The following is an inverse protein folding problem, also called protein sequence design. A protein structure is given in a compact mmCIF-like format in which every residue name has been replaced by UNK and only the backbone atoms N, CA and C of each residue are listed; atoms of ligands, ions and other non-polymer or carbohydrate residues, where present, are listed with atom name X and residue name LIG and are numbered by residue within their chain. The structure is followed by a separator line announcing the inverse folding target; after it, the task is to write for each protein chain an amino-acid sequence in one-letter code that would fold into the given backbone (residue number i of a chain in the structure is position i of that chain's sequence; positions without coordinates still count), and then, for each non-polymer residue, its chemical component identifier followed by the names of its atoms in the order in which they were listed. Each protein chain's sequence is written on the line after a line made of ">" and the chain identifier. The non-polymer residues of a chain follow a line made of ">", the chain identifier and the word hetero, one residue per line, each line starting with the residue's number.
data_IF_453978310216
#
_entry.id   IF_453978310216
#
_cell.length_a   1.000
_cell.length_b   1.000
_cell.length_c   1.000
_cell.angle_alpha   90.00
_cell.angle_beta   90.00
_cell.angle_gamma   90.00
#
_symmetry.space_group_name_H-M   'P 1'
#
loop_
_entity.id
_entity.type
_entity.pdbx_description
1 polymer ?
#
# COMPACT_ATOMS: atom_id res chain seq x y z
N UNK A 1 14.30 6.85 6.71
CA UNK A 1 14.17 5.88 6.08
C UNK A 1 13.58 4.62 6.42
N UNK A 2 13.06 3.94 6.16
CA UNK A 2 12.52 2.39 7.15
C UNK A 2 13.57 1.51 7.37
N UNK A 3 13.88 0.87 8.12
CA UNK A 3 15.02 0.14 8.05
C UNK A 3 14.05 -1.16 7.67
N UNK A 4 14.42 -1.89 6.53
CA UNK A 4 14.18 -2.83 5.87
C UNK A 4 13.57 -4.16 6.67
N UNK A 5 14.75 -4.65 7.88
CA UNK A 5 14.65 -5.47 8.72
C UNK A 5 13.40 -5.36 9.88
N UNK A 6 12.85 -4.06 9.48
CA UNK A 6 11.65 -4.06 10.64
C UNK A 6 10.19 -4.10 9.65
N UNK A 7 10.19 -4.44 8.64
CA UNK A 7 9.27 -5.07 7.37
C UNK A 7 9.05 -6.39 7.41
N UNK A 8 7.68 -7.23 7.39
CA UNK A 8 7.62 -8.55 7.41
C UNK A 8 7.90 -9.11 6.19
N UNK A 9 8.55 -10.09 5.54
CA UNK A 9 8.33 -10.70 3.82
C UNK A 9 7.58 -10.14 3.22
N UNK A 10 6.29 -10.42 3.58
CA UNK A 10 5.11 -9.94 2.47
C UNK A 10 4.87 -8.18 2.14
N UNK A 11 5.54 -7.35 3.48
CA UNK A 11 5.80 -5.90 3.14
C UNK A 11 6.82 -5.56 2.57
N UNK A 12 7.97 -6.57 2.42
CA UNK A 12 9.45 -6.32 1.19
C UNK A 12 8.75 -6.97 -0.15
N UNK A 13 7.88 -7.96 -0.23
CA UNK A 13 7.53 -8.52 -1.71
C UNK A 13 6.96 -7.25 -2.15
N UNK A 14 5.87 -7.03 -1.37
CA UNK A 14 5.25 -5.56 -1.81
C UNK A 14 6.06 -4.38 -2.53
N UNK A 15 7.01 -3.90 -1.59
CA UNK A 15 7.83 -2.89 -2.16
C UNK A 15 8.95 -3.60 -3.16
N UNK A 16 8.99 -4.69 -3.45
CA UNK A 16 9.99 -4.81 -4.41
C UNK A 16 9.05 -5.49 -5.53
N UNK A 17 7.40 -5.40 -5.38
CA UNK A 17 6.82 -5.27 -6.81
C UNK A 17 6.30 -3.95 -7.16
N UNK A 18 6.03 -3.26 -6.23
CA UNK A 18 5.96 -1.59 -6.57
C UNK A 18 7.48 -0.94 -7.20
N UNK A 19 8.46 -1.67 -6.70
CA UNK A 19 9.51 -0.65 -7.84
C UNK A 19 9.56 -1.42 -9.11
N UNK A 20 9.05 -2.40 -8.82
CA UNK A 20 8.91 -3.66 -10.49
C UNK A 20 7.72 -2.56 -11.26
N UNK A 21 6.73 -2.75 -10.57
CA UNK A 21 5.66 -1.40 -11.50
C UNK A 21 6.11 -0.54 -12.08
N UNK A 22 6.73 0.87 -10.93
CA UNK A 22 7.27 1.75 -11.23
C UNK A 22 8.58 1.70 -12.61
N UNK A 23 9.33 0.91 -12.61
CA UNK A 23 10.40 0.09 -13.87
C UNK A 23 9.29 0.10 -15.00
N UNK A 24 8.63 -0.77 -15.07
CA UNK A 24 7.67 -1.12 -16.49
C UNK A 24 6.47 -0.08 -16.48
N UNK A 25 6.05 0.98 -15.75
CA UNK A 25 5.57 2.36 -15.94
C UNK A 25 6.88 3.21 -16.82
N UNK A 26 7.92 3.00 -16.96
CA UNK A 26 8.56 4.08 -16.98
C UNK A 26 8.54 5.08 -15.82
N UNK A 27 8.20 5.22 -14.59
CA UNK A 27 7.87 6.07 -13.87
C UNK A 27 9.71 6.52 -13.03
N UNK A 28 9.84 7.81 -12.89
CA UNK A 28 11.37 8.05 -11.85
C UNK A 28 11.17 7.56 -10.71
N UNK A 29 10.18 7.32 -10.49
CA UNK A 29 9.98 7.66 -8.45
C UNK A 29 8.47 6.16 -8.39
N UNK A 30 8.87 5.10 -7.36
CA UNK A 30 7.57 4.63 -6.42
C UNK A 30 6.75 5.46 -5.77
N UNK A 31 5.65 5.81 -6.76
CA UNK A 31 4.63 6.43 -5.74
C UNK A 31 3.54 5.73 -5.02
N UNK A 32 2.95 6.05 -4.32
CA UNK A 32 2.08 5.17 -3.17
C UNK A 32 1.13 4.23 -3.76
N UNK A 33 0.81 4.90 -5.28
CA UNK A 33 0.01 4.30 -5.81
C UNK A 33 0.32 2.63 -6.70
N UNK A 34 1.50 3.01 -6.69
CA UNK A 34 2.72 1.55 -6.79
C UNK A 34 1.96 0.28 -5.89
N UNK A 35 2.65 0.53 -4.54
CA UNK A 35 2.09 -0.04 -3.42
C UNK A 35 1.55 -0.27 -3.25
N UNK A 36 0.25 0.62 -3.41
CA UNK A 36 -1.23 0.09 -3.66
C UNK A 36 -1.46 -1.10 -4.34
N UNK A 37 -1.16 -0.94 -5.73
CA UNK A 37 -1.47 -1.55 -6.62
C UNK A 37 -0.48 -3.07 -6.11
N UNK A 38 0.43 -2.94 -5.48
CA UNK A 38 0.75 -4.52 -5.50
C UNK A 38 0.65 -5.06 -4.22
N UNK A 39 -0.06 -4.34 -3.07
CA UNK A 39 -0.61 -5.09 -2.10
C UNK A 39 -1.96 -5.68 -2.25
N UNK A 40 -2.65 -5.04 -3.40
CA UNK A 40 -4.21 -5.44 -3.75
C UNK A 40 -3.69 -6.32 -5.07
N UNK A 41 -2.65 -6.46 -5.21
CA UNK A 41 -2.46 -7.49 -6.69
C UNK A 41 -1.88 -8.92 -5.16
N UNK A 42 -1.25 -8.74 -4.10
CA UNK A 42 -0.29 -9.59 -3.29
C UNK A 42 -1.13 -10.91 -3.64
N UNK A 43 -1.46 -11.76 -3.80
CA UNK A 43 -1.71 -13.54 -2.93
C UNK A 43 -1.78 -13.82 -2.38
N UNK A 44 -2.63 -13.83 -1.46
CA UNK A 44 -2.20 -14.76 -0.20
C UNK A 44 -1.79 -13.23 0.90
N UNK A 45 -2.42 -12.14 0.49
CA UNK A 45 -2.03 -10.56 1.01
C UNK A 45 -3.31 -10.56 2.36
N UNK A 46 -3.30 -9.94 3.19
CA UNK A 46 -4.26 -9.31 3.98
C UNK A 46 -5.13 -8.00 3.32
N UNK A 47 -4.66 -7.19 2.73
CA UNK A 47 -5.09 -6.16 2.21
C UNK A 47 -6.52 -6.95 1.16
N UNK A 48 -6.36 -7.38 0.07
CA UNK A 48 -7.43 -8.26 -0.52
C UNK A 48 -8.85 -8.60 0.28
N UNK A 49 -7.84 -9.23 1.53
CA UNK A 49 -9.02 -10.01 2.27
C UNK A 49 -9.80 -9.13 2.63
N UNK A 50 -9.12 -7.56 3.64
CA UNK A 50 -9.51 -6.48 3.93
C UNK A 50 -10.58 -6.20 2.91
N UNK A 51 -10.49 -5.82 1.66
CA UNK A 51 -11.57 -5.29 0.94
C UNK A 51 -12.55 -6.07 0.49
N UNK A 52 -12.06 -7.16 0.67
CA UNK A 52 -13.46 -8.19 0.77
C UNK A 52 -14.57 -8.14 1.15
N UNK A 53 -14.10 -8.00 2.70
CA UNK A 53 -14.75 -7.94 3.89
C UNK A 53 -15.24 -6.53 4.07
N UNK A 54 -14.95 -5.41 3.60
CA UNK A 54 -15.85 -4.10 3.13
C UNK A 54 -16.86 -4.30 2.29
N UNK A 55 -16.96 -5.61 1.25
CA UNK A 55 -17.17 -5.09 0.13
C UNK A 55 -16.82 -4.90 -0.71
N UNK A 56 -15.60 -4.38 -1.17
CA UNK A 56 -15.27 -4.06 -2.16
C UNK A 56 -14.25 -4.81 -2.81
N UNK A 57 -14.30 -4.83 -4.38
CA UNK A 57 -14.10 -5.77 -5.37
C UNK A 57 -12.16 -5.50 -5.32
N UNK A 58 -11.56 -6.01 -5.17
CA UNK A 58 -9.81 -5.63 -5.49
C UNK A 58 -9.78 -5.36 -6.77
N UNK A 59 -10.40 -5.57 -8.09
CA UNK A 59 -10.15 -5.94 -9.17
C UNK A 59 -10.74 -4.06 -9.56
N UNK A 60 -11.78 -3.83 -8.74
CA UNK A 60 -11.75 -2.04 -9.03
C UNK A 60 -11.12 -1.44 -8.25
N UNK A 61 -10.38 -1.60 -7.33
CA UNK A 61 -9.27 -0.97 -6.91
C UNK A 61 -8.07 -0.97 -7.12
N UNK A 62 -7.73 -2.19 -8.45
CA UNK A 62 -6.55 -1.93 -9.14
C UNK A 62 -6.80 -1.48 -10.32
N UNK A 63 -7.62 -1.28 -11.00
CA UNK A 63 -8.22 -0.82 -12.12
C UNK A 63 -8.23 0.98 -11.99
N UNK A 64 -8.72 1.69 -10.54
CA UNK A 64 -8.48 2.56 -10.58
C UNK A 64 -7.12 3.20 -10.57
N UNK A 65 -5.95 2.29 -9.75
CA UNK A 65 -4.85 2.15 -9.28
C UNK A 65 -3.95 2.92 -10.94
N UNK A 66 -4.20 1.41 -11.69
CA UNK A 66 -4.25 1.49 -13.07
C UNK A 66 -4.36 2.72 -14.03
N UNK A 67 -5.69 3.22 -13.93
CA UNK A 67 -5.52 4.29 -14.76
C UNK A 67 -4.90 5.39 -14.21
N UNK A 68 -4.90 5.61 -13.14
CA UNK A 68 -3.76 6.72 -12.71
C UNK A 68 -2.27 6.55 -12.63
N UNK A 69 -1.69 5.56 -12.75
CA UNK A 69 -0.45 5.05 -13.45
C UNK A 69 -0.18 5.36 -14.64
N UNK A 70 -0.82 4.72 -15.69
CA UNK A 70 -0.79 5.37 -16.86
C UNK A 70 -0.85 6.84 -17.40
N UNK A 71 -1.67 7.22 -16.15
CA UNK A 71 -1.57 9.01 -16.89
C UNK A 71 -0.03 9.53 -16.05
N UNK A 72 0.62 8.89 -15.42
CA UNK A 72 1.55 9.36 -14.50
C UNK A 72 3.06 10.15 -15.87
N UNK A 73 3.96 11.01 -15.57
CA UNK A 73 4.66 10.94 -16.49
C UNK A 73 5.54 9.95 -16.72
N UNK A 74 6.01 9.86 -17.87
CA UNK A 74 7.31 8.84 -18.14
C UNK A 74 8.70 9.51 -18.56
N UNK A 75 9.75 8.56 -17.88
CA UNK A 75 10.68 9.13 -18.08
C UNK A 75 11.74 8.17 -18.65
N UNK A 76 12.44 8.61 -20.13
CA UNK A 76 12.84 7.43 -20.70
C UNK A 76 14.57 7.87 -20.48
N UNK A 77 15.55 6.65 -20.46
CA UNK A 77 16.99 6.39 -19.91
C UNK A 77 17.13 5.61 -19.11
N UNK A 78 18.14 5.28 -18.31
CA UNK A 78 18.59 4.66 -17.12
C UNK A 78 18.85 6.04 -15.92
N UNK A 79 17.36 5.67 -15.21
CA UNK A 79 16.69 6.51 -14.27
C UNK A 79 16.99 5.60 -13.17
N UNK A 80 17.98 6.08 -11.88
CA UNK A 80 17.43 5.12 -10.59
C UNK A 80 16.12 5.38 -10.22
N UNK A 81 15.44 4.07 -10.08
CA UNK A 81 14.11 4.52 -9.13
C UNK A 81 14.17 4.84 -7.72
N UNK A 82 13.91 5.62 -7.57
CA UNK A 82 13.84 6.44 -6.02
C UNK A 82 12.44 6.77 -5.18
N UNK A 83 11.87 6.43 -3.89
CA UNK A 83 10.94 6.26 -3.36
C UNK A 83 10.47 7.79 -3.34
N UNK A 84 9.54 7.95 -3.90
CA UNK A 84 8.68 9.73 -3.26
C UNK A 84 8.18 10.11 -2.51
N UNK A 85 8.32 11.24 -2.16
CA UNK A 85 8.08 11.84 -1.04
C UNK A 85 6.80 11.49 0.00
N UNK A 86 5.57 11.33 -0.92
CA UNK A 86 4.40 10.57 -0.39
C UNK A 86 4.16 9.13 -0.10
N UNK A 87 5.45 8.48 -0.71
CA UNK A 87 5.72 7.16 -0.21
C UNK A 87 6.40 7.38 0.99
N UNK A 88 7.70 7.98 0.86
CA UNK A 88 8.03 8.05 2.42
C UNK A 88 7.07 8.45 3.89
N UNK A 89 6.30 9.11 3.56
CA UNK A 89 5.45 9.54 4.65
C UNK A 89 4.58 8.42 5.09
N UNK A 90 3.61 7.58 4.06
CA UNK A 90 3.16 6.44 4.13
C UNK A 90 4.00 5.55 5.02
N UNK A 91 5.27 5.27 4.64
CA UNK A 91 5.86 4.39 5.35
C UNK A 91 5.97 4.68 6.52
N UNK A 92 6.93 5.73 6.85
CA UNK A 92 6.92 6.64 8.10
C UNK A 92 5.17 6.16 8.71
N UNK A 93 4.30 6.50 8.55
CA UNK A 93 2.81 6.24 9.04
C UNK A 93 2.42 4.83 9.63
N UNK A 94 3.15 4.02 8.35
CA UNK A 94 2.61 2.15 8.80
C UNK A 94 3.86 2.32 9.64
N UNK A 95 5.08 2.57 10.65
CA UNK A 95 5.64 2.62 11.37
C UNK A 95 5.10 2.76 12.54
N UNK A 96 4.59 3.72 12.52
CA UNK A 96 3.47 4.35 13.80
C UNK A 96 2.41 3.60 14.05
N UNK A 97 1.42 3.11 13.03
CA UNK A 97 0.29 1.96 13.08
C UNK A 97 1.19 0.77 13.61
N UNK A 98 2.22 -0.06 13.33
CA UNK A 98 2.28 -0.90 13.91
C UNK A 98 2.81 -0.83 15.17
N UNK A 99 3.42 0.77 15.85
CA UNK A 99 3.48 0.08 17.32
C UNK A 99 2.45 0.47 17.79
N UNK A 100 1.36 1.46 17.49
CA UNK A 100 0.19 1.70 17.76
C UNK A 100 -0.87 -0.08 18.11
N UNK A 101 -0.58 -0.61 17.35
CA UNK A 101 -0.99 -1.97 16.90
C UNK A 101 -0.21 -3.10 17.76
N UNK A 102 0.49 -2.49 18.28
CA UNK A 102 1.97 -3.45 19.26
C UNK A 102 2.44 -4.55 18.56
N UNK A 103 2.69 -4.18 17.27
CA UNK A 103 3.11 -5.23 16.18
C UNK A 103 4.73 -4.57 16.11
N UNK A 104 5.68 -6.43 16.30
CA UNK A 104 7.07 -5.37 16.52
C UNK A 104 7.59 -5.41 14.82
N UNK A 105 6.74 -5.72 14.06
CA UNK A 105 7.17 -5.59 12.09
C UNK A 105 6.13 -4.78 11.58
N UNK A 106 6.43 -4.07 10.58
CA UNK A 106 5.58 -3.22 9.87
C UNK A 106 5.25 -4.85 8.75
N UNK A 107 3.79 -5.11 8.78
CA UNK A 107 2.89 -5.51 8.08
C UNK A 107 1.79 -4.81 7.13
N UNK A 108 1.78 -5.62 6.01
CA UNK A 108 1.26 -5.22 5.11
C UNK A 108 -0.28 -4.20 5.34
N UNK A 109 -0.76 -4.86 6.92
CA UNK A 109 -1.96 -4.07 6.87
C UNK A 109 -1.78 -2.39 7.58
N UNK A 110 -0.38 -2.53 7.59
CA UNK A 110 -0.41 -1.07 8.57
C UNK A 110 0.19 0.21 7.21
N UNK A 111 0.69 -0.67 6.32
CA UNK A 111 0.90 -0.50 4.91
C UNK A 111 -0.26 0.33 4.80
N UNK A 112 -1.18 -0.42 4.29
CA UNK A 112 -2.75 -0.11 4.26
C UNK A 112 -3.22 0.46 4.49
N UNK A 113 -3.42 0.65 5.82
CA UNK A 113 -3.70 1.61 6.96
C UNK A 113 -3.66 2.97 6.40
N UNK A 114 -1.81 3.31 6.77
CA UNK A 114 -1.32 4.33 6.81
C UNK A 114 -1.69 5.16 5.26
N UNK A 115 -2.09 4.26 3.90
CA UNK A 115 -2.17 4.54 2.77
C UNK A 115 -3.82 5.67 2.60
N UNK A 116 -4.60 5.74 4.27
CA UNK A 116 -6.06 6.12 4.12
C UNK A 116 -5.33 7.28 4.33
N UNK A 117 -4.30 7.75 4.87
CA UNK A 117 -4.09 9.29 5.53
C UNK A 117 -3.34 9.80 3.97
N UNK A 118 -3.17 9.15 3.17
CA UNK A 118 -2.63 9.88 1.84
C UNK A 118 -3.16 11.00 1.43
N UNK A 119 -3.25 12.07 0.69
CA UNK A 119 -3.13 12.75 0.38
C UNK A 119 -3.49 13.11 -1.50
N UNK A 120 -3.50 11.91 -2.05
CA UNK A 120 -3.15 11.81 -3.16
C UNK A 120 -4.19 10.83 -3.64
N UNK A 121 -3.90 10.18 -5.02
CA UNK A 121 -5.07 9.72 -5.91
C UNK A 121 -5.05 8.29 -5.00
N UNK A 122 -4.13 7.93 -4.61
CA UNK A 122 -4.67 6.05 -3.28
C UNK A 122 -5.73 6.79 -2.72
N UNK A 123 -5.47 7.60 -1.31
CA UNK A 123 -5.83 8.01 -0.63
C UNK A 123 -7.81 8.63 -0.76
N UNK A 124 -7.76 9.39 -1.86
CA UNK A 124 -8.65 9.72 -2.41
C UNK A 124 -10.07 8.19 -2.78
N UNK A 125 -9.08 7.50 -3.58
CA UNK A 125 -9.52 6.40 -3.98
C UNK A 125 -10.22 5.71 -3.05
N UNK A 126 -9.30 5.26 -1.95
CA UNK A 126 -10.38 4.06 -0.80
C UNK A 126 -11.18 5.05 0.37
N UNK A 127 -11.07 6.24 0.08
CA UNK A 127 -12.12 7.33 0.58
C UNK A 127 -13.51 7.15 -0.27
N UNK A 128 -13.52 7.53 -1.54
CA UNK A 128 -14.47 7.16 -2.50
C UNK A 128 -15.26 5.87 -2.36
N UNK A 129 -14.57 4.86 -2.35
CA UNK A 129 -14.65 3.21 -2.31
C UNK A 129 -14.92 3.06 -0.92
N UNK A 130 -15.49 3.85 0.10
CA UNK A 130 -15.74 3.78 1.19
C UNK A 130 -14.84 3.05 1.85
N UNK A 131 -13.58 2.94 1.70
CA UNK A 131 -12.41 2.08 2.33
C UNK A 131 -11.60 2.74 3.47
N UNK A 132 -12.54 3.21 4.26
CA UNK A 132 -12.35 4.55 5.04
C UNK A 132 -11.25 4.02 6.37
N UNK A 133 -10.36 4.99 7.64
CA UNK A 133 -9.49 3.93 8.43
C UNK A 133 -10.40 3.17 9.38
N UNK A 134 -11.01 3.77 9.96
CA UNK A 134 -12.14 3.12 11.32
C UNK A 134 -12.64 1.10 10.26
N UNK A 135 -13.13 1.63 9.43
CA UNK A 135 -13.73 0.61 8.10
C UNK A 135 -12.80 -0.77 8.26
N UNK A 136 -11.06 0.13 7.27
CA UNK A 136 -10.38 -0.64 7.26
C UNK A 136 -9.99 -1.59 8.80
N UNK A 137 -9.77 -1.02 9.97
CA UNK A 137 -9.36 -1.20 11.27
C UNK A 137 -10.47 -2.18 11.77
N UNK A 138 -11.56 -1.85 11.62
CA UNK A 138 -12.90 -3.10 11.95
C UNK A 138 -12.96 -4.34 11.10
N UNK A 139 -12.29 -4.37 9.62
CA UNK A 139 -12.29 -5.47 9.03
C UNK A 139 -11.01 -6.46 9.06
N UNK A 140 -9.56 -5.22 9.84
CA UNK A 140 -8.51 -6.12 10.22
C UNK A 140 -8.60 -7.06 11.09
N UNK A 141 -9.56 -6.32 12.19
CA UNK A 141 -9.81 -7.21 13.31
C UNK A 141 -10.69 -8.49 13.49
N UNK A 142 -11.33 -8.14 12.30
CA UNK A 142 -12.41 -9.26 11.79
C UNK A 142 -11.25 -10.25 11.01
N UNK A 143 -10.53 -10.21 10.11
CA UNK A 143 -9.62 -10.97 9.24
C UNK A 143 -8.58 -11.21 10.29
N UNK A 144 -7.37 -10.43 10.75
CA UNK A 144 -6.80 -10.90 11.32
C UNK A 144 -6.70 -12.02 13.13
N UNK A 145 -8.11 -11.39 13.56
CA UNK A 145 -8.22 -11.80 14.96
C UNK A 145 -7.35 -11.17 15.84
N UNK A 146 -6.88 -12.11 16.88
CA UNK A 146 -5.56 -11.64 17.81
C UNK A 146 -4.25 -11.86 17.67
N UNK A 147 -4.14 -12.22 16.55
CA UNK A 147 -2.85 -12.27 16.44
C UNK A 147 -1.70 -10.77 16.01
N UNK A 148 -0.58 -10.91 16.92
CA UNK A 148 0.42 -10.20 16.41
C UNK A 148 1.49 -10.29 15.95
N UNK A 149 2.27 -9.52 14.75
CA UNK A 149 3.45 -9.99 14.16
C UNK A 149 4.45 -8.97 14.45
#
# INVERSE_FOLDING_TARGET
>A
MIDPNKLTEKSQEALVAAQQLARENGHAQVDVEHLAAALVDQSGGIVPSVLSALNIAAPQVRAALEGELQRAPKVSGNVQVGASGRLGRVLQQAQQEAKNLRDEYVSTEHLFLAMTDDQGFTGDTLKRLGATRDRILEALQSVRGNQRV
#
